data_IF_665057988217
#
_entry.id   IF_665057988217
#
_cell.length_a   1.000
_cell.length_b   1.000
_cell.length_c   1.000
_cell.angle_alpha   90.00
_cell.angle_beta   90.00
_cell.angle_gamma   90.00
#
_symmetry.space_group_name_H-M   'P 1'
#
loop_
_entity.id
_entity.type
_entity.pdbx_description
1 polymer ?
#
# COMPACT_ATOMS: atom_id res chain seq x y z
N UNK A 1 0.79 -6.80 27.46
CA UNK A 1 0.59 -6.19 25.75
C UNK A 1 1.38 -7.18 24.39
N UNK A 2 0.11 -7.57 23.81
CA UNK A 2 1.02 -8.68 22.22
C UNK A 2 1.46 -7.56 21.77
N UNK A 3 3.23 -8.08 21.55
CA UNK A 3 4.65 -7.84 20.56
C UNK A 3 3.28 -7.65 18.74
N UNK A 4 2.19 -8.27 18.99
CA UNK A 4 1.77 -7.90 17.66
C UNK A 4 1.07 -6.53 17.30
N UNK A 5 0.85 -5.97 18.07
CA UNK A 5 0.57 -4.49 18.00
C UNK A 5 1.29 -3.65 17.66
N UNK A 6 2.43 -4.00 18.18
CA UNK A 6 3.53 -3.09 17.32
C UNK A 6 3.92 -2.59 15.46
N UNK A 7 3.38 -3.99 15.11
CA UNK A 7 3.64 -4.13 13.99
C UNK A 7 2.40 -3.42 12.69
N UNK A 8 1.17 -3.21 13.52
CA UNK A 8 0.37 -2.31 12.68
C UNK A 8 1.23 -0.68 12.91
N UNK A 9 1.17 -0.31 14.17
CA UNK A 9 1.52 0.88 14.76
C UNK A 9 3.51 1.26 13.79
N UNK A 10 4.11 0.69 14.07
CA UNK A 10 5.46 0.93 13.02
C UNK A 10 5.34 1.14 11.20
N UNK A 11 4.14 0.48 10.89
CA UNK A 11 3.53 0.88 9.24
C UNK A 11 3.61 2.16 9.46
N UNK A 12 2.84 3.34 9.50
CA UNK A 12 2.49 4.50 9.61
C UNK A 12 3.50 5.00 10.16
N UNK A 13 4.50 4.99 11.04
CA UNK A 13 5.10 5.82 11.58
C UNK A 13 6.04 5.58 11.08
N UNK A 14 7.17 4.73 10.44
CA UNK A 14 7.90 4.44 9.89
C UNK A 14 7.79 4.97 8.23
N UNK A 15 6.50 4.62 7.21
CA UNK A 15 5.97 5.01 6.31
C UNK A 15 5.93 6.58 6.09
N UNK A 16 5.23 7.04 6.97
CA UNK A 16 4.83 8.77 6.76
C UNK A 16 5.93 9.70 7.26
N UNK A 17 7.00 9.23 8.35
CA UNK A 17 7.72 9.88 8.76
C UNK A 17 9.14 9.76 7.85
N UNK A 18 8.98 8.59 6.79
CA UNK A 18 9.87 8.30 5.80
C UNK A 18 9.49 9.37 4.15
N UNK A 19 8.43 8.92 4.50
CA UNK A 19 8.08 9.96 2.80
C UNK A 19 7.97 11.21 2.87
N UNK A 20 7.96 11.99 4.80
CA UNK A 20 8.49 13.25 4.67
C UNK A 20 9.65 13.36 5.14
N UNK A 21 10.62 12.48 5.09
CA UNK A 21 12.18 12.97 4.77
C UNK A 21 12.41 12.55 2.97
N UNK A 22 11.62 11.94 2.40
CA UNK A 22 12.01 11.73 1.44
C UNK A 22 11.67 13.26 0.53
N UNK A 23 10.18 13.74 1.24
CA UNK A 23 10.42 15.25 0.47
C UNK A 23 11.25 16.16 1.17
N UNK A 24 11.49 16.18 1.98
CA UNK A 24 12.04 17.07 2.81
C UNK A 24 13.99 17.18 1.85
N UNK A 25 14.19 16.38 1.75
CA UNK A 25 15.59 15.98 0.67
C UNK A 25 15.41 16.51 -0.62
N UNK A 26 14.25 16.52 -1.54
CA UNK A 26 13.99 16.16 -2.25
C UNK A 26 13.78 17.97 -2.50
N UNK A 27 13.32 18.53 -1.70
CA UNK A 27 12.70 19.95 -1.41
C UNK A 27 14.13 20.78 -1.28
N UNK A 28 15.04 20.11 -0.32
CA UNK A 28 16.49 21.10 0.19
C UNK A 28 17.49 20.51 -1.22
N UNK A 29 17.02 19.71 -2.17
CA UNK A 29 18.13 19.40 -3.58
C UNK A 29 17.20 20.20 -4.97
N UNK A 30 15.98 21.12 -4.37
CA UNK A 30 15.21 21.88 -5.10
C UNK A 30 14.21 20.56 -6.19
N UNK A 31 14.24 19.15 -6.18
CA UNK A 31 13.74 18.32 -7.01
C UNK A 31 12.40 18.54 -7.18
N UNK A 32 11.65 19.08 -6.04
CA UNK A 32 10.36 19.37 -5.86
C UNK A 32 9.93 21.03 -5.51
N UNK A 33 8.57 21.53 -5.51
CA UNK A 33 8.53 22.43 -4.71
C UNK A 33 8.08 22.47 -3.62
N UNK A 34 7.69 23.62 -2.66
CA UNK A 34 7.53 23.83 -1.31
C UNK A 34 5.97 23.20 -1.62
N UNK A 35 5.37 22.61 -0.67
CA UNK A 35 3.76 22.16 -0.49
C UNK A 35 3.13 23.37 -0.52
N UNK A 36 3.88 24.50 0.26
CA UNK A 36 2.56 25.60 0.40
C UNK A 36 2.98 26.45 -0.89
N UNK A 37 3.92 26.38 -1.57
CA UNK A 37 3.73 26.92 -3.18
C UNK A 37 2.92 26.64 -4.07
N UNK A 38 1.83 27.84 -4.24
CA UNK A 38 1.02 27.09 -5.04
C UNK A 38 1.24 27.97 -6.68
N UNK A 39 2.25 29.06 -6.73
CA UNK A 39 2.59 29.59 -7.68
C UNK A 39 3.76 29.03 -8.74
N UNK A 40 2.80 28.45 -9.89
CA UNK A 40 3.91 27.53 -10.58
C UNK A 40 4.04 28.71 -12.34
N UNK A 41 5.13 28.89 -12.22
CA UNK A 41 5.56 29.98 -13.53
C UNK A 41 6.80 29.42 -14.25
N UNK A 42 6.79 29.50 -15.70
CA UNK A 42 7.92 29.17 -16.46
C UNK A 42 8.78 30.24 -16.34
N UNK A 43 8.25 31.64 -15.97
CA UNK A 43 9.71 32.27 -15.73
C UNK A 43 9.79 32.87 -14.43
N UNK A 44 10.84 32.63 -14.03
CA UNK A 44 10.89 32.61 -12.49
C UNK A 44 10.74 34.28 -11.91
N UNK A 45 9.57 34.92 -12.18
CA UNK A 45 9.84 36.41 -11.71
C UNK A 45 9.88 36.44 -10.30
N UNK A 46 9.64 35.37 -9.34
CA UNK A 46 9.33 34.85 -8.00
C UNK A 46 10.56 34.79 -7.08
N UNK A 47 11.06 35.08 -6.24
CA UNK A 47 12.20 34.72 -5.44
C UNK A 47 11.13 33.61 -4.56
N UNK A 48 11.64 31.95 -4.73
CA UNK A 48 11.32 31.19 -3.44
C UNK A 48 12.06 31.43 -2.03
N UNK A 49 11.85 31.54 -1.13
CA UNK A 49 12.63 31.64 0.42
C UNK A 49 12.93 30.71 0.88
N UNK A 50 12.73 29.20 0.22
CA UNK A 50 13.48 27.93 0.30
C UNK A 50 14.14 27.34 -0.90
N UNK A 51 14.21 27.79 -1.72
CA UNK A 51 15.08 27.26 -3.00
C UNK A 51 16.13 28.34 -2.65
N UNK A 52 17.43 27.89 -2.63
CA UNK A 52 19.04 27.99 -2.56
C UNK A 52 19.76 27.91 -3.85
N UNK A 53 18.69 27.86 -4.93
CA UNK A 53 19.65 27.64 -6.51
C UNK A 53 19.52 28.48 -7.28
N UNK A 54 20.50 28.53 -8.25
CA UNK A 54 19.95 29.16 -9.74
C UNK A 54 18.69 29.32 -10.16
N UNK A 55 18.26 28.47 -10.41
CA UNK A 55 16.68 28.05 -10.72
C UNK A 55 15.70 28.09 -9.59
N UNK A 56 15.02 29.34 -9.53
CA UNK A 56 14.29 29.67 -8.56
C UNK A 56 12.37 29.66 -9.38
N UNK A 57 12.49 28.92 -9.89
CA UNK A 57 11.06 28.22 -10.79
C UNK A 57 10.39 27.22 -10.00
N UNK A 58 9.31 27.35 -10.27
CA UNK A 58 8.43 26.16 -9.54
C UNK A 58 7.44 25.41 -11.62
N UNK A 59 7.84 24.86 -12.18
CA UNK A 59 7.38 24.02 -13.37
C UNK A 59 6.53 22.33 -12.62
N UNK A 60 5.74 22.32 -14.12
CA UNK A 60 4.52 21.18 -13.47
C UNK A 60 5.38 20.20 -13.29
N UNK A 61 6.85 19.93 -13.99
CA UNK A 61 7.85 18.48 -13.16
C UNK A 61 8.39 18.79 -12.12
N UNK A 62 7.93 19.76 -11.38
CA UNK A 62 8.26 19.88 -10.06
C UNK A 62 7.18 19.99 -8.67
N UNK A 63 5.77 19.62 -9.80
CA UNK A 63 5.05 19.60 -8.44
C UNK A 63 4.93 18.28 -7.24
N UNK A 64 4.84 18.71 -5.98
CA UNK A 64 5.18 17.82 -4.89
C UNK A 64 4.92 16.29 -4.89
N UNK A 65 4.13 15.53 -5.88
CA UNK A 65 3.89 14.35 -5.70
C UNK A 65 4.79 13.78 -4.61
N UNK A 66 3.85 12.24 -4.11
CA UNK A 66 4.72 11.47 -3.04
C UNK A 66 6.02 11.01 -4.58
N UNK A 67 5.51 10.30 -5.58
CA UNK A 67 6.82 9.68 -6.52
C UNK A 67 7.37 10.30 -6.71
N UNK A 68 7.07 11.66 -7.14
CA UNK A 68 7.74 13.03 -7.78
C UNK A 68 9.55 13.17 -6.71
N UNK A 69 8.53 13.17 -5.66
CA UNK A 69 9.62 13.36 -4.43
C UNK A 69 10.70 12.35 -4.44
N UNK A 70 10.75 11.18 -4.55
CA UNK A 70 11.45 9.69 -4.77
C UNK A 70 12.22 9.77 -6.10
N UNK A 71 12.10 10.66 -7.16
CA UNK A 71 12.83 10.23 -8.34
C UNK A 71 14.13 10.13 -8.62
N UNK A 72 14.81 10.79 -7.88
CA UNK A 72 16.22 11.11 -8.34
C UNK A 72 16.74 10.54 -6.86
N UNK A 73 18.53 10.23 -6.99
CA UNK A 73 19.06 9.98 -5.66
C UNK A 73 19.77 10.67 -5.12
N UNK A 74 19.63 11.36 -3.52
CA UNK A 74 19.75 9.97 -2.81
C UNK A 74 17.84 9.39 -2.92
N UNK A 75 17.31 10.32 -3.17
CA UNK A 75 15.74 10.23 -2.45
C UNK A 75 15.11 9.38 -2.72
N UNK A 76 15.52 8.51 -4.25
CA UNK A 76 14.86 7.52 -5.03
C UNK A 76 15.10 5.90 -4.27
N UNK A 77 16.62 6.20 -3.46
CA UNK A 77 16.59 4.85 -2.51
C UNK A 77 15.93 4.96 -1.29
N UNK A 78 16.21 6.15 -0.92
CA UNK A 78 15.06 6.16 0.35
C UNK A 78 13.56 5.36 0.00
N UNK A 79 12.99 5.81 -1.46
CA UNK A 79 12.13 6.09 -1.47
C UNK A 79 10.91 4.58 -1.79
N UNK A 80 12.50 3.94 -2.39
CA UNK A 80 12.56 2.63 -2.98
C UNK A 80 12.31 1.84 -1.56
N UNK A 81 13.57 1.92 -0.54
CA UNK A 81 13.41 1.24 0.69
C UNK A 81 11.86 1.58 1.64
N UNK A 82 11.52 2.56 1.57
CA UNK A 82 10.26 2.72 2.61
C UNK A 82 8.87 1.66 1.62
N UNK A 83 8.77 1.85 0.39
CA UNK A 83 8.35 1.34 -0.03
C UNK A 83 7.96 -0.32 -0.02
N UNK A 84 9.28 -1.00 -0.41
CA UNK A 84 9.44 -1.91 -0.54
C UNK A 84 9.48 -2.72 0.71
N UNK A 85 10.04 -1.85 2.34
CA UNK A 85 9.69 -2.56 3.31
C UNK A 85 8.10 -1.88 3.93
N UNK A 86 7.30 -1.38 3.37
CA UNK A 86 6.00 -1.32 3.32
C UNK A 86 5.30 -2.02 3.42
N UNK A 87 5.54 -2.58 1.76
CA UNK A 87 4.77 -3.02 1.39
C UNK A 87 5.39 -5.00 2.09
N UNK A 88 6.34 -5.39 2.36
CA UNK A 88 6.14 -6.26 3.35
C UNK A 88 5.66 -6.23 4.67
N UNK A 89 5.76 -5.35 4.95
CA UNK A 89 4.98 -4.86 6.63
C UNK A 89 3.56 -5.02 6.15
N UNK A 90 2.79 -4.81 5.25
CA UNK A 90 1.54 -4.57 4.76
C UNK A 90 1.02 -6.26 4.24
N UNK A 91 2.06 -6.98 3.56
CA UNK A 91 1.87 -8.35 3.64
C UNK A 91 1.24 -9.09 4.56
N UNK A 92 2.59 -8.46 5.68
CA UNK A 92 2.84 -9.94 7.25
C UNK A 92 1.22 -9.05 7.99
N UNK A 93 0.92 -8.06 7.81
CA UNK A 93 -0.33 -7.22 8.38
C UNK A 93 -1.52 -7.92 8.05
N UNK A 94 -1.81 -7.97 6.78
CA UNK A 94 -2.59 -8.57 5.72
C UNK A 94 -3.22 -10.16 6.13
N UNK A 95 -1.69 -10.86 6.26
CA UNK A 95 -1.97 -12.36 6.03
C UNK A 95 -2.20 -12.64 7.74
N UNK A 96 -1.69 -11.51 8.95
CA UNK A 96 -2.21 -11.97 10.46
C UNK A 96 -3.22 -11.49 10.52
N UNK A 97 -4.04 -10.43 10.22
CA UNK A 97 -5.26 -10.09 9.68
C UNK A 97 -6.46 -11.30 9.09
N UNK A 98 -5.68 -11.97 8.36
CA UNK A 98 -6.10 -12.99 7.69
C UNK A 98 -6.75 -14.44 8.62
N UNK A 99 -4.85 -14.61 8.98
CA UNK A 99 -5.72 -15.84 10.43
C UNK A 99 -6.82 -15.18 11.17
N UNK A 100 -6.59 -14.11 12.06
CA UNK A 100 -6.93 -14.01 13.10
C UNK A 100 -8.47 -14.24 13.39
N UNK A 101 -8.67 -13.89 11.57
CA UNK A 101 -10.23 -13.28 11.64
C UNK A 101 -11.13 -15.23 11.16
N UNK A 102 -10.08 -16.10 10.88
CA UNK A 102 -10.52 -17.73 10.98
C UNK A 102 -10.48 -17.95 12.31
N UNK A 103 -9.32 -17.59 12.75
CA UNK A 103 -9.53 -18.07 14.04
C UNK A 103 -10.61 -17.71 15.14
N UNK A 104 -10.82 -16.58 15.29
CA UNK A 104 -12.06 -15.99 15.81
C UNK A 104 -13.41 -16.12 15.51
N UNK A 105 -13.42 -16.65 14.28
CA UNK A 105 -14.85 -16.60 13.65
C UNK A 105 -14.86 -18.01 12.82
N UNK A 106 -14.84 -17.70 11.42
CA UNK A 106 -14.92 -18.62 10.43
C UNK A 106 -14.57 -18.05 8.91
N UNK A 107 -13.72 -18.59 8.27
CA UNK A 107 -13.51 -17.88 7.04
C UNK A 107 -14.34 -17.45 6.03
N UNK A 108 -14.53 -16.62 5.33
CA UNK A 108 -15.49 -16.10 4.29
C UNK A 108 -15.13 -15.23 3.37
N UNK A 109 -15.69 -15.29 2.08
CA UNK A 109 -15.18 -14.81 0.83
C UNK A 109 -15.00 -13.68 0.96
N UNK A 110 -15.20 -12.53 1.75
CA UNK A 110 -14.93 -11.15 2.33
C UNK A 110 -13.21 -11.31 2.78
N UNK A 111 -12.99 -11.80 3.58
CA UNK A 111 -12.03 -12.24 4.35
C UNK A 111 -10.39 -12.44 3.15
N UNK A 112 -11.46 -13.81 2.34
CA UNK A 112 -10.34 -13.89 1.23
C UNK A 112 -10.36 -12.99 0.00
N UNK A 113 -11.25 -12.42 -0.02
CA UNK A 113 -11.10 -11.26 -1.12
C UNK A 113 -10.01 -10.03 -0.62
N UNK A 114 -10.43 -9.74 0.89
CA UNK A 114 -9.16 -8.85 1.66
C UNK A 114 -7.50 -9.33 1.91
N UNK A 115 -7.87 -10.25 1.87
CA UNK A 115 -6.51 -10.76 2.09
C UNK A 115 -5.75 -10.86 0.35
N UNK A 116 -6.04 -11.17 -0.70
CA UNK A 116 -6.13 -11.15 -1.82
C UNK A 116 -5.50 -9.09 -2.26
N UNK A 117 -6.53 -8.65 -1.87
CA UNK A 117 -6.46 -7.08 -2.67
C UNK A 117 -5.27 -6.86 -1.89
N UNK A 118 -5.14 -6.87 -0.58
CA UNK A 118 -3.94 -6.78 -0.01
C UNK A 118 -2.95 -6.87 -0.15
N UNK A 119 -2.40 -8.23 -0.90
CA UNK A 119 -0.87 -8.55 -1.64
C UNK A 119 -1.36 -8.11 -3.12
N UNK A 120 -2.14 -7.94 -3.34
CA UNK A 120 -1.91 -7.27 -4.93
C UNK A 120 -1.75 -5.44 -4.38
N UNK A 121 -2.21 -5.07 -3.35
CA UNK A 121 -1.70 -3.41 -2.87
C UNK A 121 -0.33 -3.81 -3.36
N UNK A 122 0.27 -4.06 -1.79
CA UNK A 122 1.66 -4.16 -2.14
C UNK A 122 2.31 -4.65 -3.31
N UNK A 123 2.00 -5.39 -3.80
CA UNK A 123 2.99 -6.05 -4.98
C UNK A 123 2.74 -4.26 -6.37
N UNK A 124 2.05 -4.00 -6.28
CA UNK A 124 1.82 -2.48 -6.86
C UNK A 124 2.33 -1.07 -6.06
N UNK A 125 2.69 -1.54 -4.66
CA UNK A 125 3.57 -0.76 -4.03
C UNK A 125 5.29 -0.66 -4.34
N UNK A 126 5.95 -2.03 -4.39
CA UNK A 126 6.59 -2.66 -4.65
C UNK A 126 7.34 -1.22 -6.02
N UNK A 127 5.99 -1.91 -7.21
CA UNK A 127 6.26 -1.56 -8.07
C UNK A 127 7.14 -0.07 -8.38
N UNK A 128 5.72 0.64 -7.78
CA UNK A 128 6.06 2.29 -7.28
C UNK A 128 7.38 2.90 -7.15
N UNK A 129 7.79 2.15 -5.87
CA UNK A 129 8.92 2.07 -4.96
C UNK A 129 10.20 2.11 -6.05
N UNK A 130 10.23 1.16 -6.99
CA UNK A 130 11.69 0.66 -7.36
C UNK A 130 11.63 1.32 -8.97
N UNK A 131 10.59 1.18 -9.53
CA UNK A 131 10.06 2.35 -10.99
C UNK A 131 10.09 3.71 -10.27
N UNK A 132 10.87 4.63 -10.99
CA UNK A 132 11.03 6.06 -10.27
C UNK A 132 10.25 6.53 -11.68
N UNK A 133 9.34 7.68 -11.51
CA UNK A 133 8.54 8.00 -12.27
C UNK A 133 8.85 8.71 -13.30
N UNK A 134 10.00 9.23 -13.18
CA UNK A 134 11.22 9.77 -14.41
C UNK A 134 11.62 8.96 -14.86
N UNK A 135 11.90 7.59 -14.54
CA UNK A 135 12.79 6.84 -14.75
C UNK A 135 12.11 5.83 -16.07
N UNK A 136 10.87 5.53 -15.33
CA UNK A 136 10.35 4.21 -16.16
C UNK A 136 8.94 4.79 -15.75
N UNK A 137 8.49 5.66 -16.46
CA UNK A 137 7.01 6.01 -16.27
C UNK A 137 5.97 4.91 -16.08
N UNK A 138 5.85 4.21 -17.55
CA UNK A 138 4.89 3.23 -17.91
C UNK A 138 4.87 2.07 -16.77
N UNK A 139 5.76 1.87 -16.19
CA UNK A 139 5.67 0.72 -15.10
C UNK A 139 5.50 1.71 -13.78
N UNK A 140 5.81 2.87 -13.55
CA UNK A 140 5.41 3.51 -12.49
C UNK A 140 4.43 3.46 -12.22
N UNK A 141 3.19 4.17 -13.13
CA UNK A 141 1.94 4.10 -13.12
C UNK A 141 1.37 2.87 -13.23
N UNK A 142 1.42 1.54 -13.57
CA UNK A 142 1.24 0.65 -13.98
C UNK A 142 0.96 -0.02 -11.92
N UNK A 143 2.17 0.48 -11.45
CA UNK A 143 2.40 -0.11 -10.16
C UNK A 143 1.02 0.88 -9.33
N UNK A 144 1.08 2.22 -9.75
CA UNK A 144 0.72 3.00 -9.76
C UNK A 144 -1.25 2.91 -9.54
N UNK A 145 -2.07 2.39 -10.39
CA UNK A 145 -2.75 2.03 -10.65
C UNK A 145 -3.33 0.93 -10.58
N UNK A 146 -2.38 0.22 -10.18
CA UNK A 146 -2.41 -1.00 -9.26
C UNK A 146 -2.72 -0.89 -8.13
N UNK A 147 -1.98 -0.26 -7.10
CA UNK A 147 -1.74 0.18 -5.97
C UNK A 147 -2.64 0.84 -5.11
N UNK A 148 -3.21 1.87 -5.85
CA UNK A 148 -4.31 2.72 -5.00
C UNK A 148 -5.38 2.19 -5.95
N UNK A 149 -6.14 2.15 -6.75
CA UNK A 149 -7.62 0.94 -6.14
C UNK A 149 -7.87 -0.10 -5.78
N UNK A 150 -6.25 -0.70 -5.39
CA UNK A 150 -6.41 -2.19 -4.52
C UNK A 150 -6.30 -1.78 -3.09
N UNK A 151 -5.86 -0.70 -2.90
CA UNK A 151 -5.20 0.02 -1.50
C UNK A 151 -6.78 -0.05 -0.95
N UNK A 152 -7.63 1.23 -1.95
CA UNK A 152 -8.92 1.41 -1.70
C UNK A 152 -10.08 0.10 -0.95
N UNK A 153 -9.86 -0.50 -2.56
CA UNK A 153 -10.78 -2.19 -2.23
C UNK A 153 -10.33 -2.59 -1.12
N UNK A 154 -9.34 -2.86 -0.39
CA UNK A 154 -9.12 -3.15 0.65
C UNK A 154 -9.41 -2.67 1.57
N UNK A 155 -9.31 -1.88 2.15
CA UNK A 155 -9.75 -0.92 3.15
C UNK A 155 -11.62 -0.55 3.40
N UNK A 156 -12.19 -0.74 2.36
CA UNK A 156 -13.32 -1.23 2.15
C UNK A 156 -13.89 -2.25 2.23
N UNK A 157 -13.26 -3.57 1.71
CA UNK A 157 -13.41 -4.77 2.27
C UNK A 157 -13.10 -5.11 4.00
N UNK A 158 -12.17 -4.35 4.68
CA UNK A 158 -11.93 -4.59 5.80
C UNK A 158 -13.29 -3.33 6.81
N UNK A 159 -13.43 -2.65 6.26
CA UNK A 159 -14.64 -1.34 6.84
C UNK A 159 -15.73 -2.75 7.06
N UNK A 160 -16.40 -3.23 5.76
CA UNK A 160 -17.50 -4.32 6.01
C UNK A 160 -17.31 -5.55 6.70
N UNK A 161 -16.20 -6.26 6.46
CA UNK A 161 -15.63 -7.17 7.44
C UNK A 161 -15.87 -6.50 9.01
N UNK A 162 -15.02 -5.59 9.20
CA UNK A 162 -15.34 -4.86 10.93
C UNK A 162 -16.64 -5.14 11.18
N UNK A 163 -17.45 -4.04 10.49
CA UNK A 163 -19.22 -4.17 10.79
C UNK A 163 -19.51 -6.21 11.01
N UNK A 164 -19.13 -6.21 10.07
CA UNK A 164 -19.70 -8.15 10.39
C UNK A 164 -19.43 -8.55 11.12
N UNK A 165 -18.07 -8.30 12.04
CA UNK A 165 -17.27 -9.33 12.72
C UNK A 165 -17.43 -8.49 14.15
N UNK A 166 -17.95 -7.66 14.71
CA UNK A 166 -18.48 -6.20 15.55
C UNK A 166 -19.30 -7.38 16.31
N UNK A 167 -18.95 -7.43 18.06
CA UNK A 167 -20.10 -7.98 18.79
C UNK A 167 -20.40 -6.86 19.90
N UNK A 168 -18.95 -5.68 20.07
CA UNK A 168 -18.91 -5.01 21.14
C UNK A 168 -19.04 -3.29 20.82
N UNK A 169 -20.08 -2.64 21.26
CA UNK A 169 -19.45 -1.06 21.04
C UNK A 169 -18.45 -0.69 20.74
N UNK A 170 -17.44 -1.35 21.20
CA UNK A 170 -15.91 -0.81 21.36
C UNK A 170 -15.44 -1.08 19.77
N UNK A 171 -16.04 -2.51 19.02
CA UNK A 171 -15.64 -3.06 17.77
C UNK A 171 -16.49 -2.11 17.15
N UNK A 172 -18.05 -1.84 17.74
CA UNK A 172 -18.68 -1.03 16.44
C UNK A 172 -17.90 0.53 15.95
N UNK A 173 -17.41 0.85 16.95
CA UNK A 173 -16.85 2.34 17.05
C UNK A 173 -15.46 2.12 16.34
N UNK A 174 -14.91 1.44 16.01
CA UNK A 174 -14.04 1.07 15.18
C UNK A 174 -14.00 0.69 13.97
N UNK A 175 -15.70 0.27 13.82
CA UNK A 175 -16.19 0.08 12.27
C UNK A 175 -16.23 1.36 11.76
N UNK A 176 -17.13 2.26 12.79
CA UNK A 176 -16.85 3.35 12.29
C UNK A 176 -16.07 4.31 11.79
N UNK A 177 -15.23 4.23 12.47
CA UNK A 177 -14.10 4.88 12.45
C UNK A 177 -13.42 5.02 11.30
N UNK A 178 -12.94 3.36 10.63
CA UNK A 178 -12.60 2.79 9.62
C UNK A 178 -13.32 2.59 8.60
N UNK A 179 -14.85 3.39 8.61
CA UNK A 179 -15.86 3.50 7.49
C UNK A 179 -15.62 5.26 7.11
N UNK A 180 -15.65 6.06 8.44
CA UNK A 180 -15.19 7.35 8.33
C UNK A 180 -14.08 7.31 6.99
N UNK A 181 -12.58 6.81 7.73
CA UNK A 181 -11.19 6.72 6.90
C UNK A 181 -11.23 6.06 5.26
N UNK A 182 -12.20 5.44 4.97
CA UNK A 182 -12.43 4.86 3.94
C UNK A 182 -13.34 5.83 3.09
N UNK A 183 -14.05 6.57 3.53
CA UNK A 183 -14.80 6.98 2.37
C UNK A 183 -14.02 8.68 2.27
N UNK A 184 -13.30 9.44 3.19
CA UNK A 184 -12.50 9.99 3.18
C UNK A 184 -11.16 9.69 2.10
N UNK A 185 -11.05 8.45 1.90
CA UNK A 185 -9.85 7.68 1.03
C UNK A 185 -10.32 7.72 0.02
N UNK A 186 -11.23 7.64 0.00
CA UNK A 186 -12.22 7.03 -1.46
C UNK A 186 -12.71 8.70 -2.26
N UNK A 187 -12.80 9.35 -1.04
CA UNK A 187 -12.68 11.11 -2.16
C UNK A 187 -11.62 11.63 -2.42
N UNK A 188 -10.69 11.46 -1.45
CA UNK A 188 -9.43 12.05 -1.64
C UNK A 188 -8.56 11.26 -2.99
N UNK A 189 -8.52 10.08 -3.07
CA UNK A 189 -8.00 9.20 -4.75
C UNK A 189 -9.59 9.68 -6.10
N UNK A 190 -10.23 9.53 -5.53
CA UNK A 190 -11.18 10.18 -6.75
C UNK A 190 -10.79 11.50 -7.37
N UNK A 191 -10.71 12.45 -6.19
CA UNK A 191 -10.34 13.94 -6.77
C UNK A 191 -8.57 13.91 -7.19
N UNK A 192 -7.84 12.99 -6.32
CA UNK A 192 -6.41 13.50 -7.09
C UNK A 192 -6.45 12.59 -8.30
N UNK A 193 -7.11 11.58 -8.96
CA UNK A 193 -7.23 10.81 -10.39
C UNK A 193 -7.77 12.41 -10.93
N UNK A 194 -9.12 12.90 -11.16
CA UNK A 194 -9.86 13.85 -11.31
C UNK A 194 -8.96 14.86 -11.77
N UNK A 195 -8.14 15.54 -10.73
CA UNK A 195 -7.30 16.64 -10.60
C UNK A 195 -5.88 16.10 -11.88
N UNK A 196 -5.48 14.84 -11.55
CA UNK A 196 -4.14 14.43 -11.83
C UNK A 196 -4.19 14.92 -13.49
N UNK A 197 -5.22 14.49 -14.27
CA UNK A 197 -5.12 13.91 -15.92
C UNK A 197 -5.53 15.80 -16.52
N UNK A 198 -5.93 16.93 -15.43
CA UNK A 198 -6.26 18.24 -15.97
C UNK A 198 -4.71 19.05 -16.42
N UNK A 199 -5.08 19.50 -17.22
CA UNK A 199 -3.69 20.59 -17.66
C UNK A 199 -3.52 21.93 -17.03
N UNK A 200 -3.89 22.28 -15.75
CA UNK A 200 -3.76 23.44 -14.41
C UNK A 200 -3.09 22.79 -13.56
N UNK A 201 -2.63 24.33 -13.59
CA UNK A 201 -0.93 23.93 -12.16
C UNK A 201 -1.84 23.89 -11.12
N UNK A 202 -3.06 24.82 -10.90
CA UNK A 202 -3.81 24.45 -9.55
C UNK A 202 -3.89 23.18 -8.80
N UNK A 203 -4.70 22.31 -10.25
CA UNK A 203 -5.32 21.17 -10.33
C UNK A 203 -4.47 20.00 -9.87
N UNK A 204 -3.31 19.61 -10.86
CA UNK A 204 -2.17 19.17 -10.99
C UNK A 204 -1.53 19.13 -9.26
N UNK A 205 -1.50 20.83 -8.36
CA UNK A 205 -0.87 20.61 -7.30
C UNK A 205 -1.94 20.38 -6.40
N UNK A 206 -3.07 20.33 -6.48
CA UNK A 206 -3.80 19.89 -5.45
C UNK A 206 -4.36 18.10 -5.43
N UNK A 207 -4.64 18.09 -6.63
CA UNK A 207 -4.39 16.44 -7.18
C UNK A 207 -3.07 15.50 -6.06
N UNK A 208 -1.69 16.59 -5.86
CA UNK A 208 -0.67 15.88 -5.31
C UNK A 208 -1.08 16.42 -3.74
N UNK A 209 -2.07 17.11 -3.51
CA UNK A 209 -2.34 17.04 -1.91
C UNK A 209 -3.24 16.11 -1.44
N UNK A 210 -4.14 15.77 -2.46
CA UNK A 210 -5.03 14.67 -1.99
C UNK A 210 -4.23 13.08 -2.62
N UNK A 211 -2.97 13.20 -3.42
CA UNK A 211 -2.30 11.91 -3.02
C UNK A 211 -1.58 11.92 -1.64
N UNK A 212 -0.95 12.62 -1.30
CA UNK A 212 -0.74 12.79 0.02
C UNK A 212 -1.68 12.88 1.15
N UNK A 213 -2.87 12.71 1.43
CA UNK A 213 -3.43 12.38 2.22
C UNK A 213 -4.31 11.24 1.97
N UNK A 214 -4.31 10.54 0.61
CA UNK A 214 -4.96 9.28 0.90
C UNK A 214 -4.12 8.10 1.15
N UNK A 215 -2.37 8.61 0.79
CA UNK A 215 -1.54 7.67 1.42
C UNK A 215 -1.41 8.11 3.07
N UNK A 216 -1.41 9.27 3.84
CA UNK A 216 -1.75 9.08 5.25
C UNK A 216 -2.99 8.81 5.48
N UNK A 217 -3.44 8.63 4.74
CA UNK A 217 -5.44 8.07 5.80
C UNK A 217 -4.74 6.65 5.46
N UNK A 218 -4.68 5.79 4.39
CA UNK A 218 -4.36 4.42 4.23
C UNK A 218 -3.47 3.65 5.55
N UNK A 219 -2.36 4.57 5.38
CA UNK A 219 -1.28 4.35 6.65
C UNK A 219 -1.97 4.23 7.52
N UNK A 220 -2.97 5.15 8.50
CA UNK A 220 -3.43 5.80 9.38
C UNK A 220 -4.24 4.22 9.54
N UNK A 221 -4.77 4.06 8.41
CA UNK A 221 -6.38 2.63 8.83
C UNK A 221 -5.24 1.45 8.70
N UNK A 222 -4.06 1.19 8.38
CA UNK A 222 -3.43 0.48 8.82
C UNK A 222 -2.88 0.18 10.41
N UNK A 223 -2.82 1.09 11.09
CA UNK A 223 -3.06 1.68 12.60
C UNK A 223 -3.87 1.24 13.33
N UNK A 224 -4.79 1.11 12.66
CA UNK A 224 -6.11 0.61 13.44
C UNK A 224 -6.08 -0.82 13.76
N UNK A 225 -5.15 -1.26 12.88
CA UNK A 225 -5.47 -2.97 13.28
C UNK A 225 -4.99 -3.48 14.64
N UNK A 226 -4.08 -2.68 15.25
CA UNK A 226 -3.53 -2.84 16.66
C UNK A 226 -4.64 -2.98 17.02
N UNK A 227 -5.56 -2.48 17.47
CA UNK A 227 -6.85 -3.22 18.24
C UNK A 227 -7.13 -4.29 18.15
N UNK A 228 -7.25 -4.96 17.14
CA UNK A 228 -7.27 -6.49 16.93
C UNK A 228 -6.11 -7.33 17.05
N UNK A 229 -4.57 -6.71 17.26
CA UNK A 229 -3.54 -7.33 17.27
C UNK A 229 -3.15 -7.60 18.63
N UNK A 230 -3.78 -6.83 19.75
CA UNK A 230 -3.56 -6.94 20.99
C UNK A 230 -4.09 -8.37 21.37
N UNK A 231 -4.93 -8.76 20.63
CA UNK A 231 -5.50 -10.35 21.00
C UNK A 231 -4.84 -11.47 19.86
N UNK A 232 -4.25 -11.03 19.39
CA UNK A 232 -3.38 -12.43 18.65
C UNK A 232 -2.69 -13.27 19.40
N UNK A 233 -2.91 -14.71 19.25
CA UNK A 233 -2.59 -15.85 19.91
C UNK A 233 -1.89 -16.68 19.70
N UNK A 234 -1.13 -17.63 20.22
CA UNK A 234 -0.38 -18.97 19.29
C UNK A 234 -1.80 -19.96 19.10
N UNK A 235 -2.68 -19.52 18.51
CA UNK A 235 -3.84 -20.51 17.66
C UNK A 235 -3.58 -19.58 16.83
N UNK A 236 -3.54 -18.60 16.62
CA UNK A 236 -3.57 -17.36 15.35
C UNK A 236 -2.56 -17.81 14.35
N UNK A 237 -1.43 -18.48 15.10
CA UNK A 237 -0.10 -18.57 14.27
C UNK A 237 -0.44 -20.30 14.35
N UNK A 238 -1.20 -20.95 14.65
CA UNK A 238 -1.29 -22.65 14.35
C UNK A 238 -2.24 -22.28 13.65
N UNK A 239 -3.17 -21.33 12.77
CA UNK A 239 -3.79 -21.73 12.03
C UNK A 239 -3.15 -21.25 10.44
N UNK A 240 -1.80 -20.78 10.78
CA UNK A 240 -1.10 -19.92 9.56
C UNK A 240 0.15 -20.84 9.13
N UNK A 241 0.31 -21.79 10.18
CA UNK A 241 1.21 -22.96 10.16
C UNK A 241 0.45 -24.69 9.32
N UNK A 242 -1.25 -24.31 9.64
CA UNK A 242 -1.74 -25.10 9.25
C UNK A 242 -2.10 -25.22 7.69
N UNK A 243 -2.49 -23.58 7.61
CA UNK A 243 -2.99 -23.29 5.76
C UNK A 243 -1.32 -23.84 4.99
N UNK A 244 -0.23 -23.81 5.97
CA UNK A 244 1.10 -24.05 4.72
C UNK A 244 0.75 -25.83 4.85
N UNK A 245 1.03 -26.67 5.62
CA UNK A 245 0.59 -27.99 5.38
C UNK A 245 -0.73 -28.33 4.46
N UNK A 246 -2.03 -27.97 4.61
CA UNK A 246 -2.87 -28.22 3.70
C UNK A 246 -2.31 -27.90 2.35
N UNK A 247 -1.50 -26.77 2.47
CA UNK A 247 -0.80 -26.40 0.90
C UNK A 247 0.02 -27.34 0.34
N UNK A 248 0.81 -28.00 1.33
CA UNK A 248 1.81 -28.35 1.15
C UNK A 248 1.55 -30.19 0.72
N UNK A 249 0.33 -30.78 1.37
CA UNK A 249 -0.65 -32.13 1.43
C UNK A 249 -0.41 -31.89 -0.38
N UNK A 250 -1.59 -30.95 -0.37
CA UNK A 250 -2.46 -31.07 -1.84
C UNK A 250 -1.56 -30.51 -3.24
N UNK A 251 -0.13 -30.03 -3.08
CA UNK A 251 0.76 -30.21 -3.76
C UNK A 251 1.72 -31.29 -4.04
N UNK A 252 1.88 -32.25 -2.36
CA UNK A 252 2.36 -33.23 -2.79
C UNK A 252 1.08 -34.38 -3.51
N UNK A 253 0.07 -33.86 -3.73
CA UNK A 253 -1.11 -35.30 -4.04
C UNK A 253 -1.15 -34.86 -5.05
N UNK A 254 -1.09 -33.37 -5.82
CA UNK A 254 -0.91 -33.28 -7.38
C UNK A 254 0.51 -33.44 -7.97
N UNK A 255 1.53 -33.15 -6.99
CA UNK A 255 2.80 -34.10 -7.75
C UNK A 255 2.81 -35.51 -7.55
N UNK A 256 2.28 -36.09 -6.89
CA UNK A 256 2.01 -37.91 -6.37
C UNK A 256 1.10 -38.37 -8.55
N UNK A 257 0.23 -37.14 -8.30
CA UNK A 257 -0.71 -37.40 -9.30
C UNK A 257 -0.13 -37.41 -10.68
N UNK A 258 0.75 -36.37 -10.98
CA UNK A 258 1.40 -35.84 -12.21
C UNK A 258 2.48 -37.41 -12.40
N UNK A 259 3.22 -37.60 -11.21
CA UNK A 259 4.13 -39.07 -11.30
C UNK A 259 3.37 -40.13 -11.82
N UNK A 260 2.25 -40.46 -10.97
CA UNK A 260 1.57 -41.62 -11.24
C UNK A 260 1.23 -42.04 -13.05
N UNK A 261 0.69 -40.52 -13.50
CA UNK A 261 0.48 -40.52 -14.98
C UNK A 261 1.56 -40.52 -16.01
N UNK A 262 2.62 -39.92 -15.34
CA UNK A 262 4.07 -40.18 -16.33
C UNK A 262 4.39 -41.81 -15.97
N UNK A 263 4.04 -42.31 -15.32
CA UNK A 263 4.46 -43.69 -14.82
C UNK A 263 4.01 -44.44 -15.67
N UNK A 264 2.61 -44.44 -15.83
CA UNK A 264 1.54 -45.19 -16.78
C UNK A 264 1.54 -45.10 -17.97
N UNK A 265 2.22 -43.78 -18.38
CA UNK A 265 2.88 -43.35 -19.83
C UNK A 265 4.10 -43.60 -20.23
N UNK A 266 4.82 -44.28 -19.64
CA UNK A 266 6.15 -45.15 -19.58
C UNK A 266 5.98 -46.42 -19.59
N UNK A 267 4.86 -47.38 -19.32
CA UNK A 267 4.90 -48.48 -19.10
C UNK A 267 4.08 -48.95 -20.29
N UNK A 268 2.88 -48.16 -20.89
CA UNK A 268 2.54 -48.30 -22.06
C UNK A 268 3.23 -48.59 -23.30
N UNK A 269 4.53 -48.08 -23.19
CA UNK A 269 5.16 -47.69 -24.42
C UNK A 269 6.00 -48.65 -24.31
N UNK A 270 7.10 -49.41 -23.26
CA UNK A 270 7.40 -50.31 -23.38
C UNK A 270 6.71 -51.88 -23.58
N UNK A 271 5.80 -51.58 -24.49
CA UNK A 271 4.84 -53.09 -24.53
C UNK A 271 4.98 -53.19 -26.32
N UNK A 272 5.37 -52.16 -26.76
CA UNK A 272 5.49 -52.40 -28.73
C UNK A 272 6.95 -53.02 -29.29
#
# INVERSE_FOLDING_TARGET
>A
MSLWMILPVSLPALTITGIWVVYAMALYNQHVCPVYNWMYNHSCEVDLPMQRGPTLCCTMDNVPFISKCGSLPPESCFFSLICSTGSFMVMVIVMLRYAHVIEKHQNCVLNTASLSTGWICAAGLIMVGNFQVDNSKVLHYVGAGVAFPTGLLFVCLQSALTYRLAKTQGEYNVGHLRLFMTLLACVALVLSGAFFVQESFVLQHASAIFEWVFCVIIMLFYGTFAFEFAGISSDTMMVLARGQSLQSVSQNHKMESLAGVSMHQTESLSKL
#
